data_IF_184279143677
#
_entry.id   IF_184279143677
#
_cell.length_a   1.000
_cell.length_b   1.000
_cell.length_c   1.000
_cell.angle_alpha   90.00
_cell.angle_beta   90.00
_cell.angle_gamma   90.00
#
_symmetry.space_group_name_H-M   'P 1'
#
loop_
_entity.id
_entity.type
_entity.pdbx_description
1 polymer ?
#
# COMPACT_ATOMS: atom_id res chain seq x y z
N UNK A 1 15.05 -48.80 -21.92
CA UNK A 1 13.89 -48.55 -21.16
C UNK A 1 14.02 -48.50 -19.56
N UNK A 2 13.70 -47.62 -19.36
CA UNK A 2 14.02 -46.02 -18.87
C UNK A 2 13.01 -46.10 -17.16
N UNK A 3 14.06 -46.29 -16.67
CA UNK A 3 14.12 -46.00 -15.17
C UNK A 3 14.12 -44.71 -14.48
N UNK A 4 13.22 -43.57 -14.80
CA UNK A 4 12.75 -42.38 -14.42
C UNK A 4 10.97 -42.07 -14.54
N UNK A 5 10.16 -43.07 -14.25
CA UNK A 5 8.92 -42.14 -14.11
C UNK A 5 9.07 -42.80 -12.68
N UNK A 6 9.47 -42.15 -11.98
CA UNK A 6 9.15 -41.82 -10.31
C UNK A 6 8.20 -40.88 -10.13
N UNK A 7 6.82 -41.57 -9.96
CA UNK A 7 5.48 -40.72 -9.91
C UNK A 7 5.89 -39.51 -8.95
N UNK A 8 5.26 -38.59 -9.56
CA UNK A 8 5.89 -36.89 -9.44
C UNK A 8 4.64 -37.15 -8.12
N UNK A 9 4.48 -37.39 -6.51
CA UNK A 9 3.77 -37.31 -5.21
C UNK A 9 3.63 -36.02 -4.83
N UNK A 10 3.97 -34.91 -4.94
CA UNK A 10 4.16 -33.40 -4.28
C UNK A 10 4.56 -33.70 -2.61
N UNK A 11 4.92 -32.53 -2.01
CA UNK A 11 4.72 -32.78 -0.46
C UNK A 11 3.75 -33.21 -0.14
N UNK A 12 3.71 -33.90 1.53
CA UNK A 12 2.51 -34.39 2.06
C UNK A 12 2.01 -32.83 3.02
N UNK A 13 1.05 -33.29 3.78
CA UNK A 13 0.67 -31.90 4.25
C UNK A 13 1.21 -31.54 5.85
N UNK A 14 1.93 -32.71 6.39
CA UNK A 14 3.43 -32.40 7.43
C UNK A 14 4.58 -31.88 6.72
N UNK A 15 5.03 -31.92 5.41
CA UNK A 15 5.94 -31.85 5.28
C UNK A 15 5.81 -29.82 4.76
N UNK A 16 4.45 -29.56 4.25
CA UNK A 16 4.46 -28.27 4.20
C UNK A 16 4.46 -27.48 5.67
N UNK A 17 3.78 -28.19 6.56
CA UNK A 17 3.33 -27.22 7.62
C UNK A 17 4.91 -26.81 8.36
N UNK A 18 5.79 -28.16 8.34
CA UNK A 18 7.28 -28.13 8.67
C UNK A 18 7.77 -26.50 7.46
N UNK A 19 7.93 -26.66 6.34
CA UNK A 19 8.41 -25.72 5.92
C UNK A 19 7.79 -24.07 5.92
N UNK A 20 5.96 -24.40 6.24
CA UNK A 20 5.73 -22.59 6.89
C UNK A 20 6.22 -22.12 7.99
N UNK A 21 6.91 -23.37 9.02
CA UNK A 21 7.32 -22.77 10.26
C UNK A 21 8.77 -22.55 10.50
N UNK A 22 9.29 -23.28 9.52
CA UNK A 22 10.62 -22.89 9.03
C UNK A 22 10.58 -21.62 8.29
N UNK A 23 9.88 -20.75 8.29
CA UNK A 23 9.73 -19.44 7.01
C UNK A 23 10.01 -19.64 5.60
N UNK A 24 9.82 -20.65 5.17
CA UNK A 24 10.16 -21.48 3.28
C UNK A 24 9.28 -21.15 3.11
N UNK A 25 8.40 -20.29 2.99
CA UNK A 25 7.39 -19.69 2.16
C UNK A 25 7.47 -18.48 1.02
N UNK A 26 6.76 -18.65 0.41
CA UNK A 26 7.05 -17.74 -0.91
C UNK A 26 6.50 -16.40 -0.15
N UNK A 27 5.83 -16.05 0.50
CA UNK A 27 5.54 -14.88 1.38
C UNK A 27 4.96 -13.83 0.74
N UNK A 28 4.62 -13.09 1.56
CA UNK A 28 3.96 -11.66 0.59
C UNK A 28 4.04 -10.81 0.16
N UNK A 29 3.64 -11.25 -1.35
CA UNK A 29 3.87 -10.06 -1.82
C UNK A 29 2.88 -9.29 -2.28
N UNK A 30 1.45 -8.90 -0.95
CA UNK A 30 0.78 -8.27 -0.73
C UNK A 30 1.21 -7.22 -0.40
N UNK A 31 0.92 -6.01 -0.76
CA UNK A 31 0.86 -4.42 -0.55
C UNK A 31 0.68 -4.38 0.75
N UNK A 32 0.98 -3.97 1.71
CA UNK A 32 0.58 -3.89 3.15
C UNK A 32 0.06 -2.46 3.50
N UNK A 33 -1.42 -2.77 3.43
CA UNK A 33 -2.24 -1.38 3.63
C UNK A 33 -2.06 -1.10 5.03
N UNK A 34 -2.48 0.38 5.02
CA UNK A 34 -2.18 0.95 6.77
C UNK A 34 -3.36 0.18 7.34
N UNK A 35 -2.63 -0.31 8.74
CA UNK A 35 -3.80 -0.26 9.80
C UNK A 35 -4.47 0.41 10.41
N UNK A 36 -5.83 0.33 10.67
CA UNK A 36 -6.73 1.26 10.93
C UNK A 36 -6.05 2.17 12.08
N UNK A 37 -5.47 1.35 13.16
CA UNK A 37 -4.62 2.34 14.09
C UNK A 37 -3.98 3.32 13.19
N UNK A 38 -3.11 2.95 12.25
CA UNK A 38 -2.34 4.03 11.70
C UNK A 38 -2.86 5.22 10.92
N UNK A 39 -4.32 4.98 10.01
CA UNK A 39 -4.85 5.96 10.03
C UNK A 39 -5.80 6.68 11.06
N UNK A 40 -6.01 6.15 11.96
CA UNK A 40 -6.68 7.04 12.66
C UNK A 40 -5.70 8.09 13.82
N UNK A 41 -4.29 7.48 13.90
CA UNK A 41 -3.00 8.23 14.01
C UNK A 41 -2.65 8.85 13.15
N UNK A 42 -2.33 9.12 11.86
CA UNK A 42 -2.14 9.67 10.64
C UNK A 42 -2.93 10.94 10.09
N UNK A 43 -4.45 10.82 10.79
CA UNK A 43 -5.67 12.02 10.71
C UNK A 43 -5.30 12.83 12.12
N UNK A 44 -4.96 12.32 13.44
CA UNK A 44 -4.81 12.95 14.55
C UNK A 44 -3.51 13.76 14.69
N UNK A 45 -2.32 13.17 13.89
CA UNK A 45 -1.46 14.38 14.45
C UNK A 45 -0.74 15.16 12.66
N UNK A 46 -1.86 15.93 12.35
CA UNK A 46 -1.56 16.97 11.63
C UNK A 46 -1.43 18.27 12.02
N UNK A 47 -0.64 19.16 10.83
CA UNK A 47 -0.22 20.22 11.34
C UNK A 47 -1.44 21.19 12.08
N UNK A 48 -2.58 20.63 10.96
CA UNK A 48 -3.86 21.47 11.29
C UNK A 48 -4.36 21.36 12.66
N UNK A 49 -4.67 20.09 12.75
CA UNK A 49 -5.08 19.87 14.43
C UNK A 49 -4.34 20.29 15.67
N UNK A 50 -2.54 20.57 15.58
CA UNK A 50 -2.23 21.07 16.25
C UNK A 50 -2.14 22.37 16.73
N UNK A 51 -2.39 23.54 15.30
CA UNK A 51 -2.78 24.58 15.60
C UNK A 51 -4.22 24.69 16.24
N UNK A 52 -4.71 23.95 15.56
CA UNK A 52 -6.52 24.10 16.39
C UNK A 52 -6.45 23.80 17.64
N UNK A 53 -5.47 23.22 18.49
CA UNK A 53 -5.66 22.70 19.80
C UNK A 53 -4.81 23.88 20.59
N UNK A 54 -3.79 24.28 20.19
CA UNK A 54 -3.24 25.70 20.18
C UNK A 54 -4.44 26.42 20.62
N UNK A 55 -4.82 26.63 19.62
CA UNK A 55 -5.85 27.99 19.82
C UNK A 55 -7.11 27.54 20.73
N UNK A 56 -7.87 26.53 21.00
CA UNK A 56 -8.27 26.17 22.04
C UNK A 56 -7.70 25.91 23.44
N UNK A 57 -6.27 25.65 23.72
CA UNK A 57 -5.85 25.73 24.92
C UNK A 57 -5.85 27.48 24.84
N UNK A 58 -5.97 28.64 24.15
CA UNK A 58 -5.63 29.83 24.57
C UNK A 58 -6.92 30.45 24.70
N UNK A 59 -8.06 29.65 24.26
CA UNK A 59 -9.19 30.02 24.76
C UNK A 59 -10.03 29.96 25.61
N UNK A 60 -9.02 28.52 26.35
CA UNK A 60 -9.27 27.85 28.02
C UNK A 60 -8.76 29.12 28.63
N UNK A 61 -7.93 29.45 28.52
CA UNK A 61 -7.03 30.29 29.18
C UNK A 61 -7.68 31.37 29.83
N UNK A 62 -8.43 31.68 28.58
CA UNK A 62 -8.66 33.53 29.07
C UNK A 62 -10.02 32.75 29.78
N UNK A 63 -10.39 32.23 29.61
CA UNK A 63 -11.98 31.45 30.48
C UNK A 63 -13.39 31.63 29.94
N UNK A 64 -12.72 31.52 28.00
CA UNK A 64 -14.07 31.63 26.77
C UNK A 64 -14.45 30.48 26.26
N UNK A 65 -15.27 30.07 27.04
CA UNK A 65 -15.25 28.36 26.74
C UNK A 65 -16.60 28.36 25.33
N UNK A 66 -17.11 29.57 25.36
CA UNK A 66 -18.64 29.60 24.63
C UNK A 66 -17.65 29.70 23.19
N UNK A 67 -16.54 30.10 22.81
CA UNK A 67 -16.22 30.56 21.52
C UNK A 67 -15.25 29.17 21.12
N UNK A 68 -15.32 27.39 21.70
CA UNK A 68 -15.00 26.55 21.24
C UNK A 68 -15.49 25.68 20.52
N UNK A 69 -16.55 26.95 19.58
CA UNK A 69 -17.69 25.71 19.05
C UNK A 69 -17.09 25.12 17.93
N UNK A 70 -16.23 25.96 17.50
CA UNK A 70 -15.00 25.33 16.25
C UNK A 70 -14.47 24.31 16.41
N UNK A 71 -14.21 23.60 17.64
CA UNK A 71 -14.06 22.16 17.86
C UNK A 71 -14.89 20.75 17.35
N UNK A 72 -15.90 21.81 16.90
CA UNK A 72 -17.34 20.38 16.60
C UNK A 72 -16.83 20.47 15.24
N UNK A 73 -16.31 21.97 14.16
CA UNK A 73 -16.23 21.01 13.35
C UNK A 73 -15.01 20.51 12.87
N UNK A 74 -13.81 20.90 13.64
CA UNK A 74 -12.47 19.93 13.83
C UNK A 74 -12.76 18.42 13.87
N UNK A 75 -13.60 18.30 14.81
CA UNK A 75 -13.93 16.47 14.96
C UNK A 75 -14.27 16.18 13.90
N UNK A 76 -15.71 17.20 13.03
CA UNK A 76 -16.73 16.27 12.04
C UNK A 76 -15.81 16.22 11.19
N UNK A 77 -14.53 17.08 10.69
CA UNK A 77 -13.49 17.37 9.59
C UNK A 77 -12.92 15.76 9.88
N UNK A 78 -12.06 15.60 11.41
CA UNK A 78 -11.60 14.41 11.52
C UNK A 78 -12.21 13.18 11.13
N UNK A 79 -13.52 13.08 11.59
CA UNK A 79 -14.96 11.99 11.62
C UNK A 79 -14.51 11.58 9.86
N UNK A 80 -15.04 12.24 9.01
CA UNK A 80 -15.21 12.12 7.73
C UNK A 80 -14.13 11.88 7.25
N UNK A 81 -12.88 12.34 7.73
CA UNK A 81 -11.31 12.16 7.02
C UNK A 81 -11.04 10.86 7.26
N UNK A 82 -11.61 10.10 8.51
CA UNK A 82 -11.02 8.59 8.85
C UNK A 82 -12.19 7.66 8.44
N UNK A 83 -12.99 7.63 8.15
CA UNK A 83 -14.53 7.50 7.79
C UNK A 83 -14.29 6.98 5.96
N UNK A 84 -14.02 8.20 5.12
CA UNK A 84 -13.49 8.09 3.85
C UNK A 84 -12.47 7.46 3.65
N UNK A 85 -11.10 7.53 4.66
CA UNK A 85 -10.10 6.67 4.48
C UNK A 85 -9.77 5.47 4.46
N UNK A 86 -11.12 4.69 5.58
CA UNK A 86 -11.40 3.18 6.30
C UNK A 86 -12.11 2.64 5.48
N UNK A 87 -13.09 3.34 4.44
CA UNK A 87 -13.71 3.44 3.11
C UNK A 87 -13.24 2.93 2.31
N UNK A 88 -12.13 3.41 1.67
CA UNK A 88 -11.46 3.37 0.62
C UNK A 88 -10.18 2.34 0.56
N UNK A 89 -9.68 2.05 2.33
CA UNK A 89 -9.06 1.04 2.25
C UNK A 89 -9.59 -0.54 2.41
N UNK A 90 -11.27 -0.37 2.73
CA UNK A 90 -11.79 -1.50 2.82
C UNK A 90 -12.13 -1.78 1.34
N UNK A 91 -12.39 -0.76 0.79
CA UNK A 91 -12.65 -0.96 -1.07
C UNK A 91 -11.56 -1.84 -2.11
N UNK A 92 -9.85 -1.34 -1.30
CA UNK A 92 -9.08 -1.95 -2.30
C UNK A 92 -8.56 -3.27 -1.09
N UNK A 93 -8.72 -3.53 0.23
CA UNK A 93 -8.64 -5.00 0.25
C UNK A 93 -9.71 -6.18 0.12
N UNK A 94 -10.81 -5.36 -0.28
CA UNK A 94 -11.79 -6.45 -1.15
C UNK A 94 -11.11 -6.42 -2.46
N UNK A 95 -10.71 -5.55 -3.39
CA UNK A 95 -10.11 -6.03 -4.56
C UNK A 95 -8.80 -6.50 -4.50
N UNK A 96 -7.84 -6.54 -3.55
CA UNK A 96 -7.02 -7.17 -3.43
C UNK A 96 -7.21 -8.70 -2.99
N UNK A 97 -8.41 -9.49 -2.71
CA UNK A 97 -8.65 -10.47 -2.78
C UNK A 97 -9.40 -11.02 -3.71
N UNK A 98 -10.58 -10.52 -4.51
CA UNK A 98 -10.46 -10.85 -6.10
C UNK A 98 -9.22 -10.81 -7.30
N UNK A 99 -8.11 -10.77 -6.51
CA UNK A 99 -7.45 -10.28 -7.82
C UNK A 99 -5.95 -11.32 -6.80
N UNK A 100 -6.01 -12.45 -6.10
CA UNK A 100 -4.82 -13.00 -5.61
C UNK A 100 -4.70 -14.07 -6.60
N UNK A 101 -3.63 -14.12 -7.64
CA UNK A 101 -3.09 -15.35 -8.06
C UNK A 101 -3.53 -16.70 -6.89
N UNK A 102 -3.83 -17.29 -8.18
CA UNK A 102 -4.03 -18.74 -7.71
C UNK A 102 -2.90 -19.67 -8.33
N UNK A 103 -2.29 -20.85 -7.71
CA UNK A 103 -1.47 -21.83 -8.47
C UNK A 103 -1.83 -23.38 -8.26
N UNK A 104 -1.75 -24.01 -9.01
CA UNK A 104 -1.76 -25.65 -9.37
C UNK A 104 -0.89 -26.31 -8.77
N UNK A 105 -0.62 -26.56 -7.50
CA UNK A 105 -0.13 -27.69 -6.78
C UNK A 105 -0.22 -28.74 -6.56
N UNK A 106 0.90 -29.76 -6.96
CA UNK A 106 0.78 -31.40 -6.23
C UNK A 106 0.53 -31.10 -4.89
N UNK A 107 0.16 -32.05 -3.82
CA UNK A 107 0.24 -32.17 -2.69
C UNK A 107 -0.39 -33.75 -2.28
N UNK A 108 0.17 -34.26 -1.58
CA UNK A 108 -0.68 -35.69 -1.01
C UNK A 108 -1.03 -36.40 -2.58
N UNK A 109 -0.39 -36.29 -3.49
CA UNK A 109 -0.51 -37.02 -4.82
C UNK A 109 -2.53 -36.41 -5.60
N UNK A 110 -2.52 -35.04 -5.31
CA UNK A 110 -3.71 -34.82 -5.48
C UNK A 110 -3.31 -33.07 -5.87
N UNK A 111 -4.01 -32.58 -7.45
CA UNK A 111 -3.83 -31.01 -7.14
C UNK A 111 -4.88 -30.25 -6.73
N UNK A 112 -4.31 -29.38 -6.04
CA UNK A 112 -4.90 -28.15 -5.37
C UNK A 112 -4.47 -26.86 -5.33
N UNK A 113 -5.72 -26.28 -5.84
CA UNK A 113 -5.45 -24.62 -6.00
C UNK A 113 -5.28 -23.68 -5.01
N UNK A 114 -4.14 -22.69 -5.01
CA UNK A 114 -3.87 -22.27 -3.75
C UNK A 114 -3.35 -20.84 -3.76
N UNK A 115 -2.82 -20.10 -3.10
CA UNK A 115 -2.64 -18.88 -3.11
C UNK A 115 -0.77 -18.98 -3.38
N UNK A 116 -0.52 -17.74 -4.68
CA UNK A 116 0.79 -18.07 -4.70
C UNK A 116 1.50 -17.65 -3.18
N UNK A 117 0.96 -16.74 -2.58
CA UNK A 117 1.95 -16.75 -1.61
C UNK A 117 2.00 -18.15 -0.11
N UNK A 118 1.65 -19.24 -0.13
CA UNK A 118 1.10 -20.23 1.12
C UNK A 118 2.19 -21.50 -0.29
N UNK A 119 2.74 -21.22 -1.50
CA UNK A 119 4.07 -22.02 -2.25
C UNK A 119 5.02 -22.33 -0.70
N UNK A 120 5.38 -23.18 -0.64
CA UNK A 120 6.51 -23.38 0.00
C UNK A 120 7.83 -23.88 -0.61
N UNK A 121 8.63 -23.91 -0.33
CA UNK A 121 9.89 -24.72 -0.89
C UNK A 121 9.66 -26.07 -1.32
N UNK A 122 10.66 -26.62 -2.35
CA UNK A 122 10.02 -27.69 -2.99
C UNK A 122 8.69 -28.37 -3.52
N UNK A 123 7.52 -27.20 -3.46
CA UNK A 123 6.52 -27.32 -4.04
C UNK A 123 6.81 -27.60 -5.33
N UNK A 124 5.70 -28.62 -6.02
CA UNK A 124 5.11 -29.02 -6.80
C UNK A 124 3.98 -28.61 -7.80
N UNK A 125 4.29 -27.76 -9.34
CA UNK A 125 2.87 -27.00 -9.31
C UNK A 125 3.22 -27.06 -11.40
N UNK A 126 1.77 -26.73 -11.71
CA UNK A 126 1.73 -26.89 -12.81
C UNK A 126 1.96 -25.26 -13.54
N UNK A 127 2.62 -24.85 -14.52
CA UNK A 127 2.13 -23.82 -15.39
C UNK A 127 1.93 -24.50 -16.48
N UNK A 128 1.05 -23.64 -16.87
CA UNK A 128 0.40 -23.13 -18.88
C UNK A 128 1.05 -21.96 -18.98
N UNK A 129 0.49 -21.99 -20.48
CA UNK A 129 0.35 -21.27 -21.63
C UNK A 129 -0.41 -19.49 -20.79
N UNK A 130 0.33 -18.89 -20.59
CA UNK A 130 -0.50 -17.69 -19.56
C UNK A 130 -0.35 -17.24 -18.70
N UNK A 131 0.25 -18.66 -17.76
CA UNK A 131 0.49 -18.48 -16.18
C UNK A 131 2.17 -17.24 -15.80
N UNK A 132 1.96 -16.31 -15.13
CA UNK A 132 3.47 -16.64 -14.67
C UNK A 132 4.01 -17.02 -13.49
N UNK A 133 5.51 -17.22 -13.97
CA UNK A 133 6.23 -18.09 -12.80
C UNK A 133 6.31 -17.25 -11.72
N UNK A 134 5.67 -17.98 -10.80
CA UNK A 134 5.22 -17.86 -9.44
C UNK A 134 6.75 -17.62 -7.98
N UNK A 135 7.33 -18.80 -8.59
CA UNK A 135 8.65 -19.10 -7.61
C UNK A 135 9.74 -19.65 -8.66
N UNK A 136 11.12 -19.32 -8.51
CA UNK A 136 12.03 -19.87 -9.20
C UNK A 136 11.87 -21.16 -9.11
N UNK A 137 12.16 -22.31 -10.31
CA UNK A 137 11.50 -23.51 -10.20
C UNK A 137 12.43 -24.39 -11.34
N UNK A 138 12.88 -25.56 -10.98
CA UNK A 138 13.24 -26.48 -11.92
C UNK A 138 12.36 -27.61 -12.73
N UNK A 139 12.08 -27.36 -14.29
CA UNK A 139 11.74 -28.10 -14.67
C UNK A 139 11.38 -30.02 -14.24
N UNK A 140 10.77 -30.64 -14.00
CA UNK A 140 10.19 -31.89 -13.80
C UNK A 140 9.86 -32.64 -14.41
N UNK A 141 8.75 -32.40 -15.62
CA UNK A 141 8.26 -32.59 -17.10
C UNK A 141 7.45 -32.03 -17.67
N UNK A 142 7.64 -32.14 -18.85
CA UNK A 142 6.69 -31.03 -19.63
C UNK A 142 8.38 -30.43 -20.47
N UNK A 143 7.80 -29.54 -21.35
CA UNK A 143 8.98 -28.30 -22.33
C UNK A 143 7.98 -27.33 -22.23
N UNK A 144 8.31 -25.65 -22.17
CA UNK A 144 8.07 -24.60 -22.53
C UNK A 144 9.02 -23.38 -23.36
N UNK A 145 7.88 -22.43 -24.01
CA UNK A 145 8.72 -21.48 -23.99
C UNK A 145 8.34 -20.34 -22.74
N UNK A 146 8.86 -19.40 -22.35
CA UNK A 146 9.31 -18.72 -21.57
C UNK A 146 9.78 -17.36 -21.95
N UNK A 147 9.07 -16.06 -21.87
CA UNK A 147 8.96 -15.11 -22.03
C UNK A 147 9.95 -14.64 -20.59
N UNK A 148 10.96 -13.77 -20.58
CA UNK A 148 11.43 -13.51 -19.53
C UNK A 148 12.18 -12.03 -19.44
N UNK A 149 11.21 -11.01 -20.01
CA UNK A 149 11.38 -9.62 -20.88
C UNK A 149 11.65 -9.07 -19.65
N UNK A 150 10.49 -9.15 -18.81
CA UNK A 150 10.26 -8.40 -17.56
C UNK A 150 11.53 -8.98 -16.42
N UNK A 151 12.56 -9.25 -16.65
CA UNK A 151 13.74 -9.58 -16.21
C UNK A 151 15.08 -9.07 -16.63
N UNK A 152 15.44 -9.41 -18.02
CA UNK A 152 16.38 -8.96 -18.99
C UNK A 152 16.06 -8.28 -19.85
N UNK A 153 14.66 -7.59 -20.04
CA UNK A 153 14.62 -6.66 -20.79
C UNK A 153 14.78 -7.28 -22.43
N UNK A 154 14.67 -8.46 -22.73
CA UNK A 154 14.70 -9.34 -24.27
C UNK A 154 13.49 -9.74 -24.48
N UNK A 155 12.80 -9.30 -25.43
CA UNK A 155 11.50 -9.62 -25.71
C UNK A 155 11.17 -11.73 -26.18
N UNK A 156 12.45 -12.09 -26.78
CA UNK A 156 12.55 -13.30 -27.55
C UNK A 156 12.16 -14.61 -26.44
N UNK A 157 11.10 -15.07 -26.34
CA UNK A 157 10.74 -16.44 -26.08
C UNK A 157 12.06 -17.55 -25.91
N UNK A 158 12.55 -17.97 -24.82
CA UNK A 158 13.75 -18.68 -24.53
C UNK A 158 12.61 -20.02 -24.58
N UNK A 159 13.14 -21.23 -25.10
CA UNK A 159 12.89 -22.56 -24.93
C UNK A 159 13.79 -23.15 -23.49
N UNK A 160 12.86 -24.02 -22.87
CA UNK A 160 13.06 -24.38 -21.76
C UNK A 160 12.49 -26.29 -21.46
N UNK A 161 13.08 -26.84 -20.89
CA UNK A 161 12.86 -28.12 -21.33
C UNK A 161 13.39 -28.79 -19.89
N UNK A 162 13.08 -30.08 -19.21
CA UNK A 162 13.40 -30.80 -18.29
C UNK A 162 14.66 -30.79 -18.00
N UNK A 163 14.74 -30.58 -16.49
CA UNK A 163 15.81 -30.01 -16.34
C UNK A 163 16.35 -28.39 -16.36
N UNK A 164 15.86 -28.06 -17.11
CA UNK A 164 15.95 -26.34 -17.13
C UNK A 164 15.67 -25.67 -16.15
N UNK A 165 15.77 -24.28 -15.26
CA UNK A 165 15.52 -23.74 -14.85
C UNK A 165 14.39 -22.39 -15.02
N UNK A 166 13.26 -22.14 -14.48
CA UNK A 166 12.37 -21.56 -14.91
C UNK A 166 12.47 -19.80 -13.56
N UNK A 167 12.25 -18.98 -13.53
CA UNK A 167 12.64 -17.57 -12.76
C UNK A 167 11.62 -17.15 -13.25
N UNK A 168 11.35 -16.48 -10.97
CA UNK A 168 10.00 -16.00 -10.80
C UNK A 168 10.03 -14.52 -11.84
N UNK A 169 8.89 -14.33 -12.21
CA UNK A 169 8.46 -13.14 -13.12
C UNK A 169 8.12 -13.13 -13.99
N UNK A 170 9.40 -14.44 -14.73
CA UNK A 170 8.71 -14.84 -16.16
C UNK A 170 7.18 -15.62 -16.48
N UNK A 171 6.82 -15.34 -17.45
CA UNK A 171 5.60 -16.01 -18.36
C UNK A 171 6.04 -16.86 -19.48
N UNK A 172 5.14 -17.97 -18.96
CA UNK A 172 5.07 -19.22 -20.14
C UNK A 172 3.78 -18.87 -21.36
N UNK A 173 4.79 -18.47 -22.49
CA UNK A 173 4.36 -18.52 -23.72
C UNK A 173 3.66 -19.55 -24.24
N UNK A 174 3.89 -20.71 -24.49
CA UNK A 174 3.88 -21.46 -24.95
C UNK A 174 3.77 -22.84 -23.97
N UNK A 175 3.24 -24.24 -24.46
CA UNK A 175 3.72 -25.52 -23.85
C UNK A 175 2.81 -25.47 -22.07
N UNK A 176 3.09 -26.88 -21.65
CA UNK A 176 2.66 -26.96 -20.33
C UNK A 176 3.82 -27.90 -19.68
N UNK A 177 4.27 -27.51 -18.24
CA UNK A 177 5.27 -28.12 -16.90
C UNK A 177 4.31 -27.81 -15.73
N UNK A 178 5.60 -29.25 -15.06
CA UNK A 178 5.33 -29.64 -14.00
C UNK A 178 6.91 -29.00 -13.51
N UNK A 179 6.97 -28.19 -12.34
CA UNK A 179 8.04 -27.81 -12.12
C UNK A 179 8.05 -27.23 -10.56
N UNK A 180 9.48 -27.59 -9.80
CA UNK A 180 9.13 -27.64 -8.18
C UNK A 180 10.26 -26.85 -8.20
N UNK A 181 9.94 -25.87 -7.13
CA UNK A 181 10.17 -24.31 -6.55
C UNK A 181 11.50 -24.89 -5.85
N UNK A 182 12.51 -24.10 -6.34
CA UNK A 182 13.89 -24.23 -5.40
C UNK A 182 14.64 -23.28 -4.74
N UNK A 183 13.70 -21.55 -5.45
CA UNK A 183 13.81 -20.62 -4.16
C UNK A 183 12.44 -19.70 -3.68
N UNK A 184 12.13 -19.05 -2.90
CA UNK A 184 10.70 -18.79 -2.44
C UNK A 184 11.25 -17.25 -1.82
N UNK A 185 10.34 -16.78 -1.72
CA UNK A 185 9.99 -15.78 -0.81
C UNK A 185 11.00 -14.53 -1.04
N UNK A 186 12.10 -14.01 -0.61
CA UNK A 186 13.07 -13.59 -0.31
C UNK A 186 14.14 -14.19 -1.28
N UNK A 187 14.33 -15.30 -1.28
CA UNK A 187 15.41 -15.75 -2.47
C UNK A 187 14.95 -16.07 -3.59
N UNK A 188 13.95 -15.84 -4.08
CA UNK A 188 13.23 -15.53 -5.34
C UNK A 188 13.91 -14.60 -6.36
N UNK A 189 14.97 -15.01 -7.83
CA UNK A 189 15.08 -13.93 -8.53
C UNK A 189 14.29 -12.59 -8.28
N UNK A 190 13.31 -12.42 -8.56
CA UNK A 190 12.21 -11.10 -8.68
C UNK A 190 12.56 -10.36 -7.46
N UNK A 191 12.92 -11.35 -6.37
CA UNK A 191 12.63 -10.83 -5.36
C UNK A 191 13.79 -10.14 -4.82
N UNK A 192 14.87 -10.39 -4.99
CA UNK A 192 16.30 -9.97 -4.95
C UNK A 192 16.60 -8.89 -5.88
N UNK A 193 16.16 -8.83 -7.23
CA UNK A 193 16.57 -7.47 -7.92
C UNK A 193 14.85 -6.61 -7.17
N UNK A 194 14.08 -6.93 -7.01
CA UNK A 194 12.47 -5.55 -6.51
C UNK A 194 13.59 -5.36 -4.82
N UNK A 195 14.41 -6.10 -4.02
CA UNK A 195 14.67 -5.44 -2.91
C UNK A 195 15.82 -4.18 -3.53
N UNK A 196 16.64 -4.67 -4.08
CA UNK A 196 17.89 -3.67 -4.83
C UNK A 196 17.11 -2.53 -5.12
N UNK A 197 15.97 -2.54 -5.76
CA UNK A 197 15.15 -1.73 -6.22
C UNK A 197 14.47 -0.52 -5.51
N UNK A 198 14.20 -0.99 -4.28
CA UNK A 198 13.85 -0.34 -2.73
C UNK A 198 13.65 1.17 -2.42
N UNK A 199 14.87 1.33 -3.44
CA UNK A 199 15.09 3.35 -4.19
C UNK A 199 13.64 3.72 -4.23
N UNK A 200 12.91 2.99 -5.26
CA UNK A 200 12.27 3.76 -6.29
C UNK A 200 11.38 4.25 -5.14
N UNK A 201 11.62 5.70 -4.57
CA UNK A 201 10.68 6.75 -4.38
C UNK A 201 8.86 5.98 -4.55
N UNK A 202 8.26 6.18 -3.87
CA UNK A 202 6.54 6.39 -3.89
C UNK A 202 6.70 7.03 -4.89
N UNK A 203 5.71 7.46 -5.54
CA UNK A 203 4.99 8.06 -6.56
C UNK A 203 4.29 9.09 -5.87
N UNK A 204 5.33 10.17 -6.06
CA UNK A 204 4.33 10.75 -4.89
C UNK A 204 3.65 11.77 -5.95
N UNK A 205 2.47 11.77 -6.13
CA UNK A 205 1.55 12.92 -6.61
C UNK A 205 2.19 14.19 -6.45
N UNK A 206 2.31 15.18 -7.78
CA UNK A 206 2.80 16.44 -7.34
C UNK A 206 1.52 16.99 -7.14
N UNK A 207 0.20 17.01 -7.89
CA UNK A 207 -1.21 17.31 -7.23
C UNK A 207 -0.59 17.47 -5.53
N UNK A 208 -1.17 16.03 -5.13
CA UNK A 208 -0.61 16.43 -3.24
C UNK A 208 0.65 16.96 -2.62
N UNK A 209 1.43 16.94 -3.66
CA UNK A 209 2.80 17.55 -2.74
C UNK A 209 2.82 19.35 -3.12
N UNK A 210 2.09 19.84 -4.02
CA UNK A 210 1.41 20.81 -3.86
C UNK A 210 0.60 21.65 -3.29
N UNK A 211 -0.14 20.42 -2.98
CA UNK A 211 -1.44 20.77 -1.74
C UNK A 211 -0.70 20.99 -0.54
N UNK A 212 0.16 20.23 -0.45
CA UNK A 212 0.82 20.10 1.04
C UNK A 212 1.85 21.29 1.32
N UNK A 213 2.30 21.57 0.51
CA UNK A 213 3.11 23.05 0.21
C UNK A 213 2.38 24.20 0.02
N UNK A 214 1.29 24.26 0.14
CA UNK A 214 0.21 25.70 0.11
C UNK A 214 -0.16 26.03 1.47
N UNK A 215 -0.72 24.43 2.11
CA UNK A 215 -0.66 23.84 3.61
C UNK A 215 0.10 24.80 4.82
N UNK A 216 1.21 23.83 4.53
CA UNK A 216 2.50 24.17 5.05
C UNK A 216 3.19 25.82 5.11
N UNK A 217 2.60 26.46 3.69
CA UNK A 217 3.23 27.92 3.85
C UNK A 217 2.29 28.73 4.40
N UNK A 218 0.84 28.29 4.43
CA UNK A 218 -0.42 29.23 4.83
C UNK A 218 -0.06 28.98 6.49
N UNK A 219 0.17 27.75 7.15
CA UNK A 219 0.25 27.70 8.46
C UNK A 219 1.31 28.31 8.96
N UNK A 220 2.88 28.29 8.39
CA UNK A 220 3.73 29.16 8.84
C UNK A 220 3.62 30.55 8.63
N UNK A 221 2.83 30.89 7.50
CA UNK A 221 2.11 32.50 7.80
C UNK A 221 1.40 33.06 8.88
N UNK A 222 0.68 32.07 9.09
CA UNK A 222 -0.58 31.76 10.12
C UNK A 222 -0.15 32.82 11.26
N UNK A 223 1.25 32.01 11.85
CA UNK A 223 1.90 32.44 12.67
C UNK A 223 1.90 34.22 13.40
N UNK A 224 2.63 34.68 12.63
CA UNK A 224 3.28 36.19 12.56
C UNK A 224 2.09 37.04 12.36
N UNK A 225 1.12 36.87 11.54
CA UNK A 225 -0.39 36.95 11.43
C UNK A 225 -1.21 37.36 12.29
N UNK A 226 -0.96 35.99 13.21
CA UNK A 226 -1.93 36.13 14.55
C UNK A 226 -1.06 36.86 15.74
N UNK A 227 -0.13 37.04 15.54
CA UNK A 227 0.90 37.65 16.57
C UNK A 227 0.57 39.54 16.06
N UNK A 228 0.33 39.62 15.00
CA UNK A 228 0.01 40.89 14.29
C UNK A 228 -1.06 41.46 14.58
N UNK A 229 -2.39 40.31 14.51
CA UNK A 229 -3.39 40.76 14.87
C UNK A 229 -3.89 40.96 16.77
N UNK A 230 -3.03 39.60 17.36
CA UNK A 230 -3.22 39.96 18.52
C UNK A 230 -2.56 41.62 18.93
N UNK A 231 -1.26 41.85 19.03
CA UNK A 231 -0.99 43.35 19.24
C UNK A 231 -1.15 44.33 18.60
N UNK A 232 -2.10 44.21 17.73
CA UNK A 232 -3.38 45.70 16.94
C UNK A 232 -4.38 45.61 18.06
N UNK A 233 -5.38 44.37 18.54
CA UNK A 233 -5.89 44.23 19.32
C UNK A 233 -5.67 44.76 20.77
N UNK A 234 -4.54 44.27 21.40
CA UNK A 234 -4.15 45.00 22.55
C UNK A 234 -4.03 46.67 22.54
N UNK A 235 -3.67 46.78 21.12
CA UNK A 235 -3.45 48.89 21.32
C UNK A 235 -4.80 49.34 21.49
N UNK A 236 -6.11 48.59 21.09
CA UNK A 236 -7.20 48.95 21.36
C UNK A 236 -7.79 49.62 22.56
N UNK A 237 -7.75 50.98 23.03
CA UNK A 237 -8.17 51.27 24.01
C UNK A 237 -9.88 50.90 24.49
N UNK A 238 -9.86 50.26 25.95
CA UNK A 238 -10.69 49.44 26.10
C UNK A 238 -11.41 47.93 25.62
N UNK A 239 -10.36 47.11 24.96
CA UNK A 239 -10.58 46.07 24.95
C UNK A 239 -9.31 45.06 26.26
N UNK A 240 -10.06 44.22 26.73
CA UNK A 240 -9.53 43.54 27.56
C UNK A 240 -9.07 42.21 27.00
N UNK A 241 -7.54 41.81 27.51
CA UNK A 241 -7.14 40.67 27.41
C UNK A 241 -8.12 39.06 26.76
N UNK A 242 -8.68 39.00 27.47
CA UNK A 242 -10.08 38.18 27.16
C UNK A 242 -10.64 38.72 25.92
N UNK A 243 -10.78 39.57 25.48
CA UNK A 243 -11.43 40.41 24.00
C UNK A 243 -10.58 39.72 22.73
N UNK A 244 -9.12 40.74 22.89
CA UNK A 244 -8.47 40.55 22.27
C UNK A 244 -7.86 38.96 22.02
N UNK A 245 -7.72 38.63 22.58
CA UNK A 245 -7.66 36.72 22.28
C UNK A 245 -8.65 36.38 21.80
N UNK A 246 -9.85 36.46 22.07
CA UNK A 246 -10.89 35.66 21.43
C UNK A 246 -11.60 36.08 19.68
N UNK A 247 -11.09 37.70 19.36
CA UNK A 247 -11.22 38.18 18.03
C UNK A 247 -9.49 37.44 17.48
N UNK A 248 -8.76 37.64 18.18
CA UNK A 248 -7.58 36.84 17.38
C UNK A 248 -8.10 35.74 16.67
N UNK A 249 -8.07 34.53 18.01
CA UNK A 249 -8.71 33.27 17.55
C UNK A 249 -9.48 33.42 16.53
N UNK A 250 -10.25 33.78 16.26
CA UNK A 250 -11.61 34.02 15.56
C UNK A 250 -11.27 34.38 14.25
N UNK A 251 -10.23 35.35 13.96
CA UNK A 251 -9.93 35.73 12.75
C UNK A 251 -8.80 34.72 12.72
N UNK A 252 -8.03 34.22 12.73
CA UNK A 252 -7.16 32.95 12.78
C UNK A 252 -7.70 31.58 12.09
N UNK A 253 -8.73 31.26 12.80
CA UNK A 253 -9.91 30.26 12.32
C UNK A 253 -10.20 30.37 11.10
N UNK A 254 -10.58 31.61 11.07
CA UNK A 254 -11.47 32.11 9.29
C UNK A 254 -10.44 31.83 8.58
N UNK A 255 -9.16 31.83 8.18
CA UNK A 255 -7.77 31.53 7.65
C UNK A 255 -7.54 30.48 7.33
N UNK A 256 -7.72 29.60 8.37
CA UNK A 256 -7.82 28.41 8.43
C UNK A 256 -8.32 27.87 7.08
N UNK A 257 -7.49 27.61 5.57
CA UNK A 257 -8.25 26.59 4.74
C UNK A 257 -8.49 25.14 4.60
N UNK A 258 -9.59 24.86 5.64
CA UNK A 258 -10.54 23.35 6.28
C UNK A 258 -10.88 23.36 5.15
N UNK A 259 -11.07 23.15 4.14
CA UNK A 259 -11.43 22.29 2.92
C UNK A 259 -10.60 22.02 1.88
N UNK A 260 -9.34 22.44 1.94
CA UNK A 260 -8.25 22.25 1.09
C UNK A 260 -7.61 20.81 2.39
N UNK A 261 -7.61 21.20 3.97
CA UNK A 261 -7.21 19.72 4.55
C UNK A 261 -8.02 19.03 3.87
N UNK A 262 -9.37 18.36 3.71
CA UNK A 262 -10.30 18.00 3.49
C UNK A 262 -9.82 17.23 2.40
N UNK A 263 -9.97 17.89 1.63
CA UNK A 263 -9.48 17.96 -0.36
C UNK A 263 -8.19 17.12 -0.18
N UNK A 264 -6.61 16.95 0.57
CA UNK A 264 -6.07 16.01 0.75
C UNK A 264 -6.71 14.92 1.20
N UNK A 265 -7.27 14.44 2.19
CA UNK A 265 -7.66 12.88 2.24
C UNK A 265 -8.67 12.29 1.23
N UNK A 266 -9.39 13.26 0.41
CA UNK A 266 -10.24 12.69 -1.05
C UNK A 266 -9.13 12.33 -1.96
N UNK A 267 -8.10 13.09 -2.02
CA UNK A 267 -7.19 12.52 -3.27
C UNK A 267 -6.52 11.40 -3.18
N UNK A 268 -5.99 11.61 -1.82
CA UNK A 268 -4.97 10.95 -1.73
C UNK A 268 -5.80 8.98 -1.48
N UNK A 269 -7.18 9.10 -1.62
CA UNK A 269 -7.61 7.93 -1.44
C UNK A 269 -8.37 7.71 -3.03
N UNK A 270 -8.78 8.26 -3.94
CA UNK A 270 -8.70 8.33 -5.59
C UNK A 270 -7.38 7.97 -5.80
N UNK A 271 -6.19 8.78 -5.73
CA UNK A 271 -4.81 8.09 -6.54
C UNK A 271 -4.82 6.51 -5.95
N UNK A 272 -4.74 6.09 -4.95
CA UNK A 272 -4.94 4.80 -4.65
C UNK A 272 -5.80 3.89 -5.27
N UNK A 273 -6.99 4.61 -5.37
CA UNK A 273 -8.20 3.89 -6.54
C UNK A 273 -7.56 3.96 -8.30
N UNK A 274 -7.03 4.66 -8.58
CA UNK A 274 -6.25 4.59 -9.98
C UNK A 274 -5.35 4.02 -10.05
N UNK A 275 -4.41 3.84 -9.31
CA UNK A 275 -3.32 3.30 -9.32
C UNK A 275 -3.41 2.19 -9.72
N UNK A 276 -4.55 1.61 -8.86
CA UNK A 276 -4.72 -0.13 -8.92
C UNK A 276 -5.77 -0.29 -9.91
N UNK A 277 -6.47 0.66 -10.54
CA UNK A 277 -7.58 0.40 -11.56
C UNK A 277 -6.54 0.14 -12.85
N UNK A 278 -5.21 1.43 -13.17
CA UNK A 278 -4.46 1.05 -13.78
C UNK A 278 -3.57 -0.44 -14.13
N UNK A 279 -3.26 -0.63 -12.43
CA UNK A 279 -2.81 -2.45 -12.39
C UNK A 279 -3.15 -3.37 -12.96
N UNK A 280 -4.83 -3.49 -12.56
CA UNK A 280 -5.35 -4.30 -13.61
C UNK A 280 -5.93 -4.08 -14.17
N UNK A 281 -5.94 -3.37 -15.16
CA UNK A 281 -6.31 -3.12 -17.12
C UNK A 281 -4.96 -3.51 -17.90
N UNK A 282 -4.18 -3.42 -16.89
CA UNK A 282 -2.27 -4.48 -17.58
C UNK A 282 -2.40 -5.43 -17.02
N UNK A 283 -3.37 -6.41 -16.45
CA UNK A 283 -3.10 -7.79 -16.39
C UNK A 283 -3.40 -8.21 -17.87
N UNK A 284 -2.95 -9.16 -18.36
CA UNK A 284 -3.01 -10.06 -19.44
C UNK A 284 -3.77 -10.98 -19.98
N UNK A 285 -4.63 -10.50 -18.95
CA UNK A 285 -6.55 -11.43 -19.34
C UNK A 285 -7.31 -10.18 -19.92
N UNK A 286 -7.18 -9.57 -20.96
CA UNK A 286 -8.31 -9.34 -22.04
C UNK A 286 -7.29 -9.29 -23.37
#
# INVERSE_FOLDING_TARGET
MDAEEKEIWGLTAKEVHKRKEEGLVNGNFSVKTKSIGQIISSNIFTLFNFINIALAICLILVHSYKNMLFLGVVFWNFLIGVVQEVRSKRIIDKLSLMSEPVVKVLRDGSFQEISIEEIVLDDVFELKNGNQVCADAVILKGDCEVNESLLTGESDPVYRKCGDEVLSGSYIVSGSVLARAVHVGKDNYVSKITGQAKYIKKPNSEMLRSIRMIIKIISILLIPVAACLFYNQMEVPGIGLKSAVVSTVAAVIGMIPSGLVLLTSMVRSEERRVGKECRSRWSPYH
#
